data_IF_695930895875
#
_entry.id   IF_695930895875
#
_cell.length_a   1.000
_cell.length_b   1.000
_cell.length_c   1.000
_cell.angle_alpha   90.00
_cell.angle_beta   90.00
_cell.angle_gamma   90.00
#
_symmetry.space_group_name_H-M   'P 1'
#
loop_
_entity.id
_entity.type
_entity.pdbx_description
1 polymer ?
#
# COMPACT_ATOMS: atom_id res chain seq x y z
N UNK A 1 -56.57 -17.40 -6.81
CA UNK A 1 -55.67 -16.23 -7.76
C UNK A 1 -54.93 -15.87 -7.43
N UNK A 2 -53.83 -16.22 -7.44
CA UNK A 2 -52.21 -15.88 -6.84
C UNK A 2 -51.74 -14.35 -7.38
N UNK A 3 -52.01 -13.50 -7.02
CA UNK A 3 -52.06 -11.55 -7.76
C UNK A 3 -50.16 -12.16 -8.29
N UNK A 4 -50.43 -12.14 -9.58
CA UNK A 4 -49.03 -11.67 -10.15
C UNK A 4 -48.44 -10.88 -10.46
N UNK A 5 -49.16 -9.38 -9.55
CA UNK A 5 -48.84 -8.13 -9.21
C UNK A 5 -47.80 -7.91 -8.38
N UNK A 6 -48.65 -8.79 -7.40
CA UNK A 6 -47.24 -8.75 -6.04
C UNK A 6 -46.37 -9.42 -5.86
N UNK A 7 -46.37 -10.84 -6.93
CA UNK A 7 -45.10 -11.61 -7.23
C UNK A 7 -44.08 -10.67 -8.04
N UNK A 8 -44.28 -9.60 -8.71
CA UNK A 8 -43.72 -8.77 -9.61
C UNK A 8 -43.35 -7.68 -8.46
N UNK A 9 -43.36 -7.21 -7.56
CA UNK A 9 -43.29 -6.18 -6.72
C UNK A 9 -42.14 -6.95 -5.95
N UNK A 10 -42.60 -7.93 -5.20
CA UNK A 10 -41.30 -8.95 -4.66
C UNK A 10 -40.08 -8.93 -5.38
N UNK A 11 -40.38 -9.71 -6.11
CA UNK A 11 -39.34 -9.58 -7.04
C UNK A 11 -37.81 -8.14 -7.58
N UNK A 12 -38.67 -7.53 -7.29
CA UNK A 12 -38.29 -6.09 -7.69
C UNK A 12 -37.49 -5.36 -6.30
N UNK A 13 -38.01 -5.96 -5.34
CA UNK A 13 -37.45 -5.23 -4.08
C UNK A 13 -36.11 -6.43 -4.08
N UNK A 14 -36.59 -7.08 -4.00
CA UNK A 14 -34.94 -8.23 -3.75
C UNK A 14 -33.77 -8.08 -4.28
N UNK A 15 -34.39 -7.71 -5.55
CA UNK A 15 -33.17 -7.45 -6.85
C UNK A 15 -32.00 -6.11 -6.29
N UNK A 16 -33.11 -5.15 -5.85
CA UNK A 16 -32.38 -3.63 -4.88
C UNK A 16 -31.60 -4.13 -3.65
N UNK A 17 -31.66 -5.04 -2.92
CA UNK A 17 -31.19 -5.25 -2.01
C UNK A 17 -29.60 -5.85 -1.97
N UNK A 18 -29.57 -6.64 -2.91
CA UNK A 18 -28.38 -7.40 -3.55
C UNK A 18 -27.62 -6.40 -4.35
N UNK A 19 -28.01 -5.16 -4.38
CA UNK A 19 -26.65 -4.32 -5.58
C UNK A 19 -25.89 -3.19 -4.80
N UNK A 20 -25.93 -3.78 -3.57
CA UNK A 20 -24.68 -2.33 -2.61
C UNK A 20 -23.70 -3.14 -2.38
N UNK A 21 -23.20 -3.88 -2.11
CA UNK A 21 -21.44 -3.95 -2.44
C UNK A 21 -21.04 -4.33 -3.56
N UNK A 22 -20.75 -3.37 -4.45
CA UNK A 22 -19.85 -3.49 -5.76
C UNK A 22 -18.28 -3.41 -5.61
N UNK A 23 -17.66 -4.31 -5.02
CA UNK A 23 -16.67 -4.35 -5.48
C UNK A 23 -15.71 -4.21 -4.11
N UNK A 24 -16.06 -3.90 -3.06
CA UNK A 24 -15.07 -3.82 -2.12
C UNK A 24 -14.22 -4.91 -1.36
N UNK A 25 -13.06 -4.98 -1.26
CA UNK A 25 -12.58 -6.09 -0.45
C UNK A 25 -12.70 -6.58 0.75
N UNK A 26 -13.31 -7.97 0.90
CA UNK A 26 -13.72 -9.02 2.32
C UNK A 26 -12.69 -8.98 3.02
N UNK A 27 -11.37 -8.90 2.82
CA UNK A 27 -10.01 -9.80 3.22
C UNK A 27 -9.37 -8.76 3.90
N UNK A 28 -9.07 -8.26 5.53
CA UNK A 28 -8.51 -7.16 5.76
C UNK A 28 -6.66 -7.06 5.54
N UNK A 29 -6.55 -6.64 5.63
CA UNK A 29 -4.53 -6.70 5.53
C UNK A 29 -4.21 -5.62 6.76
N UNK A 30 -3.08 -5.90 6.91
CA UNK A 30 -2.05 -5.42 7.60
C UNK A 30 -0.76 -4.42 6.52
N UNK A 31 -1.02 -3.04 7.04
CA UNK A 31 -0.30 -2.04 6.06
C UNK A 31 0.56 -1.48 6.48
N UNK A 32 2.00 -1.27 6.30
CA UNK A 32 2.80 -0.50 6.65
C UNK A 32 3.12 0.65 5.19
N UNK A 33 2.75 2.10 6.02
CA UNK A 33 3.51 2.87 5.09
C UNK A 33 4.48 3.50 5.40
N UNK A 34 5.37 3.68 4.40
CA UNK A 34 6.97 4.16 4.87
C UNK A 34 7.36 5.52 3.99
N UNK A 35 6.86 6.60 4.06
CA UNK A 35 7.13 7.72 3.31
C UNK A 35 8.45 8.68 3.18
N UNK A 36 9.09 8.85 2.41
CA UNK A 36 10.61 9.56 2.25
C UNK A 36 9.92 10.83 2.20
N UNK A 37 10.42 11.87 3.43
CA UNK A 37 10.17 13.49 3.88
C UNK A 37 11.99 13.53 3.56
N UNK A 38 12.67 13.09 2.70
CA UNK A 38 14.26 14.25 2.01
C UNK A 38 13.64 15.25 0.96
N UNK A 39 14.68 16.15 1.15
CA UNK A 39 14.54 17.39 -0.27
C UNK A 39 14.55 17.24 -1.14
N UNK A 40 14.51 15.68 -1.67
CA UNK A 40 14.66 15.99 -3.23
C UNK A 40 13.37 15.28 -3.40
N UNK A 41 12.33 15.03 -2.19
CA UNK A 41 10.49 15.04 -2.59
C UNK A 41 9.93 16.37 -3.03
N UNK A 42 11.03 17.35 -2.06
CA UNK A 42 10.45 18.65 -1.96
C UNK A 42 9.97 19.36 -3.54
N UNK A 43 11.17 19.12 -4.56
CA UNK A 43 11.33 19.44 -5.79
C UNK A 43 10.13 18.68 -6.67
N UNK A 44 10.00 19.21 -7.58
CA UNK A 44 8.78 19.01 -8.61
C UNK A 44 7.01 18.34 -8.69
N UNK A 45 6.95 18.98 -7.28
CA UNK A 45 5.34 18.79 -6.77
C UNK A 45 5.01 17.19 -6.20
N UNK A 46 6.34 16.34 -6.07
CA UNK A 46 6.14 14.89 -6.07
C UNK A 46 4.92 14.96 -4.35
N UNK A 47 5.49 15.74 -3.56
CA UNK A 47 4.78 15.56 -2.32
C UNK A 47 2.98 16.05 -2.40
N UNK A 48 2.65 17.13 -3.15
CA UNK A 48 1.74 17.12 -3.38
C UNK A 48 0.97 16.39 -4.19
N UNK A 49 1.42 15.58 -4.87
CA UNK A 49 1.05 14.19 -5.55
C UNK A 49 0.65 13.11 -4.47
N UNK A 50 1.81 12.98 -3.66
CA UNK A 50 1.73 12.19 -2.64
C UNK A 50 0.75 12.05 -2.05
N UNK A 51 0.29 13.77 -1.46
CA UNK A 51 -0.92 13.88 -0.87
C UNK A 51 -1.68 13.39 -1.37
N UNK A 52 -2.80 14.00 -2.74
CA UNK A 52 -3.45 13.54 -3.63
C UNK A 52 -4.06 11.71 -3.82
N UNK A 53 -2.82 11.23 -3.95
CA UNK A 53 -2.75 10.02 -3.86
C UNK A 53 -3.47 9.21 -2.76
N UNK A 54 -2.42 9.50 -2.24
CA UNK A 54 -3.20 8.99 -0.55
C UNK A 54 -4.64 9.38 -0.25
N UNK A 55 -5.19 10.43 -0.34
CA UNK A 55 -6.71 10.80 0.05
C UNK A 55 -7.36 10.13 -1.52
N UNK A 56 -7.38 10.06 -2.77
CA UNK A 56 -7.82 9.12 -3.90
C UNK A 56 -8.05 8.29 -4.08
N UNK A 57 -6.74 7.54 -3.81
CA UNK A 57 -6.46 5.86 -4.12
C UNK A 57 -6.29 5.20 -2.86
N UNK A 58 -5.19 5.43 -2.20
CA UNK A 58 -5.39 4.63 -0.63
C UNK A 58 -6.32 4.62 0.23
N UNK A 59 -6.57 5.96 0.67
CA UNK A 59 -7.82 6.06 1.66
C UNK A 59 -9.49 6.00 1.27
N UNK A 60 -9.69 6.51 -0.13
CA UNK A 60 -10.96 5.86 -1.01
C UNK A 60 -11.30 4.75 -1.32
N UNK A 61 -10.03 3.78 -2.21
CA UNK A 61 -10.34 2.84 -2.83
C UNK A 61 -10.01 1.94 -2.20
N UNK A 62 -8.60 1.87 -1.41
CA UNK A 62 -8.33 0.89 -1.21
C UNK A 62 -8.22 0.36 0.31
N UNK A 63 -8.36 1.51 1.64
CA UNK A 63 -8.55 0.91 2.69
C UNK A 63 -9.92 0.60 3.10
N UNK A 64 -10.00 -0.58 3.44
CA UNK A 64 -11.47 -0.86 4.16
C UNK A 64 -11.64 -1.23 5.46
N UNK A 65 -13.13 -1.01 6.45
CA UNK A 65 -12.75 -1.88 6.81
C UNK A 65 -12.26 -2.82 7.86
N UNK A 66 -11.76 -2.97 9.01
CA UNK A 66 -11.06 -4.19 9.67
C UNK A 66 -9.29 -4.23 9.05
N UNK A 67 -9.15 -3.09 8.20
CA UNK A 67 -7.22 -2.99 8.32
C UNK A 67 -7.04 -2.84 9.29
N UNK A 68 -5.71 -2.87 8.79
CA UNK A 68 -4.57 -1.91 10.80
C UNK A 68 -3.73 -1.80 9.18
N UNK A 69 -3.14 0.14 9.89
CA UNK A 69 -2.65 0.78 8.92
C UNK A 69 -1.52 1.07 10.07
N UNK A 70 -0.26 1.44 9.70
CA UNK A 70 0.93 1.86 10.74
C UNK A 70 1.58 2.80 9.13
N UNK A 71 1.69 4.27 10.15
CA UNK A 71 2.49 5.22 8.89
C UNK A 71 3.86 5.36 9.88
N UNK A 72 4.50 5.37 8.92
CA UNK A 72 5.72 6.17 9.06
C UNK A 72 6.37 6.66 8.37
N UNK A 73 7.15 8.08 8.70
CA UNK A 73 7.80 8.65 7.82
C UNK A 73 9.68 8.27 8.19
N UNK A 74 10.48 8.90 7.48
CA UNK A 74 12.04 8.39 7.21
C UNK A 74 13.03 9.56 6.22
N UNK A 75 13.81 9.92 6.45
CA UNK A 75 14.73 10.15 5.67
C UNK A 75 16.25 9.97 6.13
N UNK A 76 16.58 10.01 7.29
CA UNK A 76 17.58 9.31 7.72
C UNK A 76 16.96 7.76 8.79
N UNK A 77 16.29 8.50 9.57
CA UNK A 77 16.04 6.78 10.47
C UNK A 77 14.51 6.89 10.43
N UNK A 78 14.00 5.92 10.49
CA UNK A 78 12.16 5.80 10.42
C UNK A 78 11.38 5.98 11.62
N UNK A 79 10.85 6.98 11.35
CA UNK A 79 10.00 7.52 12.60
C UNK A 79 8.45 7.00 12.82
N UNK A 80 7.90 6.37 14.07
CA UNK A 80 6.59 6.36 13.72
C UNK A 80 6.05 7.57 13.78
N UNK A 81 4.63 7.74 13.19
CA UNK A 81 4.02 8.70 13.15
C UNK A 81 2.31 7.91 13.85
N UNK A 82 1.85 7.47 13.54
CA UNK A 82 0.51 6.39 13.63
C UNK A 82 -0.20 5.32 12.93
N UNK A 83 -0.47 4.48 14.27
CA UNK A 83 -1.06 2.96 14.03
C UNK A 83 -2.44 2.96 14.23
N UNK A 84 -3.28 2.09 13.84
CA UNK A 84 -4.63 2.27 13.41
C UNK A 84 -5.62 1.10 13.04
N UNK A 85 -6.62 0.80 13.62
CA UNK A 85 -7.06 -0.24 13.23
C UNK A 85 -8.47 0.62 12.15
N UNK A 86 -8.46 0.23 10.87
CA UNK A 86 -9.30 1.01 9.97
C UNK A 86 -10.87 0.43 10.16
N UNK A 87 -12.08 1.30 11.09
CA UNK A 87 -13.43 0.67 11.17
C UNK A 87 -14.21 1.46 11.18
N UNK A 88 -14.10 3.22 11.18
CA UNK A 88 -14.34 4.43 10.35
C UNK A 88 -14.27 4.94 9.70
N UNK A 89 -14.85 6.00 9.14
CA UNK A 89 -14.52 7.00 8.58
C UNK A 89 -13.80 8.06 9.11
N UNK A 90 -13.95 8.06 10.29
CA UNK A 90 -12.74 9.20 11.27
C UNK A 90 -12.01 8.51 11.59
N UNK A 91 -11.02 6.99 11.10
CA UNK A 91 -9.80 6.21 11.22
C UNK A 91 -9.12 6.40 10.46
N UNK A 92 -9.90 6.77 8.85
CA UNK A 92 -9.29 6.85 8.03
C UNK A 92 -8.87 8.16 7.71
N UNK A 93 -9.73 9.20 8.29
CA UNK A 93 -9.20 10.77 8.24
C UNK A 93 -8.17 11.15 9.11
N UNK A 94 -8.14 10.44 10.11
CA UNK A 94 -6.52 10.05 11.07
C UNK A 94 -5.15 9.69 10.10
N UNK A 95 -5.78 8.82 9.23
CA UNK A 95 -4.16 8.30 8.37
C UNK A 95 -3.76 10.03 7.71
N UNK A 96 -5.07 10.29 6.75
CA UNK A 96 -4.53 11.41 5.78
C UNK A 96 -4.39 12.29 6.51
N UNK A 97 -4.98 13.40 7.81
CA UNK A 97 -4.51 14.05 8.29
C UNK A 97 -2.89 14.03 8.93
N UNK A 98 -2.01 12.66 9.08
CA UNK A 98 -1.30 12.48 9.65
C UNK A 98 -0.08 12.70 8.78
N UNK A 99 -0.29 11.75 7.48
CA UNK A 99 0.08 12.24 5.94
C UNK A 99 0.67 13.49 5.73
N UNK A 100 -0.95 14.07 5.39
CA UNK A 100 -1.03 15.48 4.84
C UNK A 100 0.07 16.44 5.67
N UNK A 101 0.31 16.34 7.69
CA UNK A 101 1.62 16.85 8.14
C UNK A 101 2.95 16.88 7.84
N UNK A 102 3.39 15.61 7.50
CA UNK A 102 4.49 15.24 6.97
C UNK A 102 4.92 16.56 5.95
N UNK A 103 6.67 16.46 6.01
CA UNK A 103 6.88 17.94 5.34
C UNK A 103 8.05 17.07 4.66
N UNK A 104 8.53 17.59 3.40
CA UNK A 104 10.03 17.04 3.06
C UNK A 104 10.89 17.99 3.52
N UNK A 105 11.05 17.40 4.38
CA UNK A 105 12.64 18.79 5.08
C UNK A 105 13.62 17.71 5.62
N UNK A 106 13.72 16.53 5.38
CA UNK A 106 14.92 15.43 5.62
C UNK A 106 16.23 15.59 4.50
N UNK A 107 17.33 16.03 5.12
CA UNK A 107 18.52 16.07 4.20
C UNK A 107 19.11 15.44 3.73
N UNK A 108 19.05 13.59 4.41
CA UNK A 108 19.41 12.42 3.89
C UNK A 108 18.42 11.77 3.56
N UNK A 109 18.20 10.81 2.65
CA UNK A 109 17.54 9.44 2.15
C UNK A 109 18.17 8.07 2.32
N UNK A 110 17.63 7.50 3.42
CA UNK A 110 18.48 6.21 3.75
C UNK A 110 16.77 4.93 3.87
N UNK A 111 17.23 5.00 2.42
CA UNK A 111 15.86 3.60 1.87
C UNK A 111 16.49 2.42 2.40
N UNK A 112 17.39 1.97 2.53
CA UNK A 112 17.61 0.31 3.20
C UNK A 112 16.85 0.56 5.01
N UNK A 113 17.37 1.70 5.52
CA UNK A 113 16.73 1.48 6.92
C UNK A 113 15.38 1.69 7.24
N UNK A 114 14.84 2.21 5.85
CA UNK A 114 14.25 2.12 5.97
C UNK A 114 12.70 0.85 5.51
N UNK A 115 13.37 0.68 4.94
CA UNK A 115 13.20 -1.37 4.12
C UNK A 115 13.37 -2.43 5.35
N UNK A 116 14.33 -2.17 6.68
CA UNK A 116 14.43 -3.05 7.73
C UNK A 116 13.51 -2.99 8.68
N UNK A 117 13.07 -1.43 9.10
CA UNK A 117 11.99 -1.05 9.61
C UNK A 117 10.52 -1.69 9.10
N UNK A 118 10.54 -1.81 8.18
CA UNK A 118 9.18 -1.97 7.74
C UNK A 118 9.47 -4.24 7.55
N UNK A 119 10.16 -4.80 7.47
CA UNK A 119 10.39 -5.74 7.83
C UNK A 119 10.28 -6.08 9.17
N UNK A 120 10.42 -5.23 9.94
CA UNK A 120 10.62 -5.44 11.33
C UNK A 120 9.50 -5.66 12.02
N UNK A 121 8.57 -4.43 11.92
CA UNK A 121 7.44 -4.03 12.09
C UNK A 121 6.39 -5.15 11.46
N UNK A 122 6.71 -5.61 10.28
CA UNK A 122 6.11 -7.07 10.06
C UNK A 122 6.24 -8.54 10.85
N UNK A 123 7.06 -8.38 11.07
CA UNK A 123 7.91 -9.81 12.13
C UNK A 123 6.95 -9.59 13.07
N UNK A 124 7.08 -8.34 13.84
CA UNK A 124 5.27 -8.34 15.19
C UNK A 124 4.19 -9.30 14.65
N UNK A 125 3.84 -8.78 13.45
CA UNK A 125 2.44 -9.03 12.98
C UNK A 125 2.15 -10.77 12.11
N UNK A 126 3.48 -11.82 12.14
CA UNK A 126 3.15 -12.22 11.43
C UNK A 126 2.45 -13.45 11.85
N UNK A 127 2.06 -13.28 13.08
CA UNK A 127 1.00 -14.81 13.41
C UNK A 127 -0.35 -14.18 13.12
N UNK A 128 -0.83 -13.21 12.97
CA UNK A 128 -2.41 -12.78 12.79
C UNK A 128 -3.00 -13.48 11.50
N UNK A 129 -2.01 -14.59 10.86
CA UNK A 129 -2.56 -14.69 9.48
C UNK A 129 -3.08 -13.92 8.37
N UNK A 130 -2.57 -12.67 8.32
CA UNK A 130 -3.53 -11.40 7.42
C UNK A 130 -2.05 -11.37 6.39
N UNK A 131 -2.82 -11.05 5.16
CA UNK A 131 -2.23 -10.36 4.35
C UNK A 131 -1.43 -9.01 4.83
N UNK A 132 0.02 -9.18 4.29
CA UNK A 132 0.66 -7.78 4.57
C UNK A 132 1.00 -6.68 3.06
N UNK A 133 0.93 -5.60 3.15
CA UNK A 133 1.27 -4.68 2.28
C UNK A 133 2.09 -3.55 3.29
N UNK A 134 3.40 -3.97 2.69
CA UNK A 134 4.47 -2.80 2.44
C UNK A 134 4.64 -1.72 1.78
N UNK A 135 4.14 0.05 1.77
CA UNK A 135 3.94 0.51 0.94
C UNK A 135 5.66 1.81 1.13
N UNK A 136 6.75 1.72 0.56
CA UNK A 136 7.52 2.58 0.57
C UNK A 136 7.00 3.61 -0.94
N UNK A 137 6.92 4.97 -0.26
CA UNK A 137 6.48 6.15 -1.09
C UNK A 137 8.04 6.81 -0.73
N UNK A 138 8.75 7.04 -2.34
CA UNK A 138 9.94 8.03 -2.25
C UNK A 138 10.42 8.26 -3.64
N UNK A 139 11.03 9.10 -4.13
CA UNK A 139 11.75 8.99 -5.89
C UNK A 139 12.78 7.80 -5.62
N UNK A 140 13.50 6.59 -4.66
CA UNK A 140 14.18 6.50 -4.82
C UNK A 140 15.76 6.62 -5.27
N UNK A 141 15.95 7.87 -4.94
CA UNK A 141 16.90 8.87 -4.91
C UNK A 141 17.62 8.18 -3.52
N UNK A 142 18.55 7.76 -3.27
CA UNK A 142 19.50 6.96 -2.04
C UNK A 142 20.53 8.06 -1.90
N UNK A 143 20.83 9.09 -0.42
CA UNK A 143 21.72 9.56 -0.23
C UNK A 143 21.97 9.51 1.42
N UNK A 144 21.96 8.23 1.72
CA UNK A 144 22.62 8.03 3.04
C UNK A 144 23.54 8.23 4.10
N UNK A 145 23.66 8.55 5.34
CA UNK A 145 24.77 9.55 5.48
C UNK A 145 26.30 8.21 6.08
N UNK A 146 27.00 8.58 6.50
CA UNK A 146 28.19 8.14 6.50
C UNK A 146 28.09 7.01 7.36
N UNK A 147 27.33 6.95 8.86
CA UNK A 147 27.04 6.06 9.89
C UNK A 147 25.98 5.33 9.54
N UNK A 148 25.71 5.25 8.37
CA UNK A 148 24.81 4.03 8.02
C UNK A 148 25.06 3.15 7.43
N UNK A 149 24.32 1.53 7.42
CA UNK A 149 24.91 0.23 6.89
C UNK A 149 24.61 0.68 5.48
N UNK A 150 24.11 1.28 4.98
CA UNK A 150 23.96 1.70 3.41
C UNK A 150 24.00 2.81 2.84
N UNK A 151 25.80 3.12 3.80
CA UNK A 151 25.71 5.07 3.55
C UNK A 151 26.13 4.98 1.83
N UNK A 152 26.15 6.08 1.64
CA UNK A 152 26.25 6.37 0.18
C UNK A 152 25.20 6.94 -1.10
N UNK A 153 25.42 7.67 -1.94
CA UNK A 153 24.78 8.20 -3.20
C UNK A 153 24.28 7.24 -4.09
N UNK A 154 23.03 7.18 -4.57
CA UNK A 154 22.73 6.35 -5.80
C UNK A 154 21.46 6.87 -6.47
N UNK A 155 21.79 7.25 -7.86
CA UNK A 155 20.16 7.86 -8.23
C UNK A 155 19.56 7.09 -8.40
N UNK A 156 19.74 5.73 -7.90
CA UNK A 156 18.04 5.02 -7.92
C UNK A 156 18.37 3.57 -7.30
N UNK A 157 18.17 3.81 -6.00
CA UNK A 157 18.81 2.59 -5.08
C UNK A 157 18.22 1.06 -5.27
N UNK A 158 19.19 0.74 -5.55
CA UNK A 158 18.93 -0.81 -6.20
C UNK A 158 19.23 -1.99 -5.08
N UNK A 159 18.09 -2.84 -4.45
CA UNK A 159 18.00 -3.88 -3.62
C UNK A 159 17.43 -4.85 -4.00
N UNK A 160 17.51 -6.19 -3.72
CA UNK A 160 17.28 -7.28 -4.17
C UNK A 160 15.69 -6.94 -3.41
N UNK A 161 15.23 -6.23 -2.43
CA UNK A 161 14.02 -5.78 -2.49
C UNK A 161 13.21 -4.29 -3.12
N UNK A 162 13.76 -4.35 -4.20
CA UNK A 162 13.35 -3.20 -4.93
C UNK A 162 13.93 -3.54 -6.56
N UNK A 163 13.92 -4.67 -6.87
CA UNK A 163 14.16 -4.95 -8.65
C UNK A 163 12.79 -4.60 -9.55
N UNK A 164 12.83 -3.18 -9.85
CA UNK A 164 11.51 -3.09 -10.37
C UNK A 164 9.83 -2.30 -10.43
N UNK A 165 9.96 -1.47 -9.82
CA UNK A 165 8.59 -0.40 -9.28
C UNK A 165 7.50 -1.64 -9.52
N UNK A 166 7.60 -2.76 -9.26
CA UNK A 166 6.61 -3.51 -9.28
C UNK A 166 6.47 -4.56 -8.35
N UNK A 167 5.20 -4.58 -7.82
CA UNK A 167 5.13 -5.34 -6.30
C UNK A 167 6.31 -7.09 -6.30
N UNK A 168 6.22 -6.49 -5.23
CA UNK A 168 7.59 -7.92 -4.56
C UNK A 168 6.75 -8.80 -3.76
N UNK A 169 6.14 -9.51 -4.51
CA UNK A 169 5.02 -10.62 -3.68
C UNK A 169 6.70 -11.95 -2.90
N UNK A 170 6.51 -11.67 -1.59
CA UNK A 170 7.06 -12.66 -0.32
C UNK A 170 6.02 -13.83 -0.40
N UNK A 171 6.64 -14.75 0.58
CA UNK A 171 6.09 -15.95 1.44
C UNK A 171 4.12 -15.30 1.75
N UNK A 172 4.71 -14.34 2.66
CA UNK A 172 2.99 -13.89 3.43
C UNK A 172 2.68 -12.87 3.47
N UNK A 173 4.11 -11.64 2.59
CA UNK A 173 3.71 -10.73 2.71
C UNK A 173 4.03 -9.80 0.77
N UNK A 174 3.71 -8.55 0.81
CA UNK A 174 3.91 -7.89 -0.73
C UNK A 174 4.25 -6.45 -0.39
N UNK A 175 5.98 -6.47 -0.60
CA UNK A 175 6.53 -5.19 -0.94
C UNK A 175 6.24 -4.10 -2.15
N UNK A 176 5.55 -2.76 -1.77
CA UNK A 176 5.28 -1.86 -2.72
C UNK A 176 6.16 -1.01 -2.64
N UNK A 177 6.86 -0.76 -4.23
CA UNK A 177 8.07 0.87 -3.38
C UNK A 177 6.88 1.49 -5.27
N UNK A 178 6.66 2.56 -4.53
CA UNK A 178 5.68 3.92 -4.86
C UNK A 178 6.74 5.18 -5.20
N UNK A 179 7.06 5.17 -6.75
CA UNK A 179 7.41 5.99 -7.38
C UNK A 179 7.13 7.30 -7.85
N UNK A 180 7.21 8.23 -6.97
CA UNK A 180 6.27 9.49 -7.41
C UNK A 180 6.43 10.09 -8.84
N UNK A 181 7.71 9.82 -9.42
CA UNK A 181 7.90 10.66 -10.50
C UNK A 181 6.80 9.71 -11.91
N UNK A 182 5.72 8.90 -11.34
CA UNK A 182 5.13 7.69 -12.49
C UNK A 182 4.04 7.55 -11.90
N UNK A 183 2.91 8.67 -11.64
CA UNK A 183 1.60 8.82 -10.57
C UNK A 183 0.83 7.95 -11.48
N UNK A 184 0.36 7.59 -12.79
CA UNK A 184 -0.40 6.21 -13.11
C UNK A 184 -0.12 4.83 -13.44
N UNK A 185 1.39 4.63 -13.08
CA UNK A 185 1.83 3.58 -13.02
C UNK A 185 1.61 3.14 -11.16
N UNK A 186 1.38 4.01 -10.11
CA UNK A 186 1.41 3.79 -8.84
C UNK A 186 -0.39 3.42 -8.72
N UNK A 187 -1.08 4.07 -9.21
CA UNK A 187 -2.49 3.76 -9.27
C UNK A 187 -2.82 2.40 -9.60
N UNK A 188 -2.34 2.34 -10.89
CA UNK A 188 -2.56 0.84 -11.53
C UNK A 188 -1.81 -0.67 -10.92
N UNK A 189 -0.83 -0.24 -10.19
CA UNK A 189 0.32 -1.47 -9.75
C UNK A 189 -0.17 -1.36 -8.30
N UNK A 190 -0.88 -0.14 -7.67
CA UNK A 190 -1.82 -0.76 -6.16
C UNK A 190 -2.99 -1.19 -6.57
N UNK A 191 -3.70 -1.06 -6.93
CA UNK A 191 -5.23 -1.46 -7.77
C UNK A 191 -4.99 -2.55 -8.50
N UNK A 192 -4.00 -3.25 -8.98
CA UNK A 192 -3.89 -4.78 -9.29
C UNK A 192 -3.39 -5.69 -8.19
N UNK A 193 -2.71 -4.86 -7.01
CA UNK A 193 -2.19 -5.98 -5.65
C UNK A 193 -3.39 -6.59 -5.10
N UNK A 194 -4.18 -5.43 -4.64
CA UNK A 194 -5.86 -5.90 -4.17
C UNK A 194 -6.71 -6.69 -5.08
N UNK A 195 -6.76 -6.53 -6.35
CA UNK A 195 -7.20 -7.47 -7.23
C UNK A 195 -6.90 -8.68 -6.82
N UNK A 196 -5.22 -9.23 -6.95
CA UNK A 196 -4.94 -10.16 -6.92
C UNK A 196 -5.05 -10.45 -5.18
N UNK A 197 -4.66 -10.27 -4.42
CA UNK A 197 -5.44 -10.33 -2.63
C UNK A 197 -7.32 -10.72 -3.14
N UNK A 198 -7.66 -10.27 -3.60
CA UNK A 198 -8.85 -10.89 -4.00
C UNK A 198 -9.11 -12.33 -4.37
N UNK A 199 -8.19 -11.95 -5.62
CA UNK A 199 -8.28 -13.47 -6.61
C UNK A 199 -7.78 -14.27 -5.82
N UNK A 200 -7.18 -14.29 -4.70
CA UNK A 200 -5.84 -15.32 -3.36
C UNK A 200 -6.96 -15.37 -1.93
N UNK A 201 -7.97 -15.28 -2.28
CA UNK A 201 -8.67 -15.41 -0.72
C UNK A 201 -8.67 -17.13 -0.67
N UNK A 202 -8.12 -17.34 0.52
CA UNK A 202 -8.78 -18.44 0.86
C UNK A 202 -7.74 -20.14 0.43
N UNK A 203 -6.92 -19.15 -0.68
CA UNK A 203 -5.85 -20.23 -0.32
C UNK A 203 -4.57 -20.86 0.04
N UNK A 204 -4.29 -21.48 0.73
CA UNK A 204 -3.60 -21.97 1.20
C UNK A 204 -2.15 -21.72 0.43
N UNK A 205 -1.19 -20.90 0.74
CA UNK A 205 -0.12 -20.52 0.24
C UNK A 205 1.12 -21.57 -0.12
N UNK A 206 1.53 -22.05 -1.36
CA UNK A 206 2.56 -23.00 -1.28
C UNK A 206 3.74 -22.52 -1.94
N UNK A 207 4.82 -22.88 -1.80
CA UNK A 207 6.73 -22.62 -2.75
C UNK A 207 6.49 -22.03 -3.74
N UNK A 208 5.44 -23.13 -4.35
CA UNK A 208 4.99 -23.51 -5.97
C UNK A 208 4.72 -22.12 -6.54
N UNK A 209 3.57 -21.63 -5.51
CA UNK A 209 2.96 -20.07 -6.27
C UNK A 209 4.14 -19.03 -6.40
N UNK A 210 5.62 -18.70 -5.86
CA UNK A 210 6.42 -18.32 -6.08
C UNK A 210 6.63 -17.93 -7.40
N UNK A 211 6.30 -18.83 -8.36
CA UNK A 211 6.80 -18.54 -9.82
C UNK A 211 5.43 -18.61 -10.64
N UNK A 212 4.45 -18.34 -10.01
CA UNK A 212 3.32 -17.97 -10.95
C UNK A 212 3.20 -16.39 -10.99
N UNK A 213 3.18 -15.47 -9.70
CA UNK A 213 3.38 -14.39 -9.42
C UNK A 213 4.16 -13.22 -10.10
N UNK A 214 4.91 -13.43 -11.57
CA UNK A 214 5.37 -13.13 -12.46
C UNK A 214 4.39 -12.47 -13.04
N UNK A 215 3.99 -10.80 -12.48
CA UNK A 215 3.20 -10.25 -13.81
C UNK A 215 3.59 -10.38 -14.92
N UNK A 216 3.46 -10.82 -15.73
CA UNK A 216 3.92 -11.29 -17.08
C UNK A 216 4.16 -10.02 -18.18
N UNK A 217 5.34 -9.75 -18.19
CA UNK A 217 6.06 -9.23 -19.32
C UNK A 217 4.86 -9.26 -20.64
N UNK A 218 4.55 -8.08 -21.26
CA UNK A 218 3.51 -7.56 -21.79
C UNK A 218 4.65 -7.80 -23.23
N UNK A 219 4.78 -9.04 -23.92
CA UNK A 219 6.40 -9.17 -25.23
C UNK A 219 5.01 -8.17 -26.17
N UNK A 220 5.89 -7.90 -26.88
CA UNK A 220 6.02 -6.72 -27.56
C UNK A 220 4.80 -6.13 -28.06
#
# INVERSE_FOLDING_TARGET
>A
MYNKKFFSVFLTAVILIFNLNAGERTIPVDMVIMIDKSLSMEGTGKFDSLKKWVLDELVEQMLTAGDWVSVYQFYENPEHLLSVNVNTSQDKQKIVNTISSIKPDGKYTDIGKALDKMQEVMKTRNSNGRYKVLLLVTDLEQDAPWPSKYSGKQKKFSSPYLVESRIIKHDNWYEITVDMGIEERVVTTTSSLFSDIIKNAGKERTNANEKEALIKTKKP
#
